data_IF_653005649455
#
_entry.id   IF_653005649455
#
_cell.length_a   1.000
_cell.length_b   1.000
_cell.length_c   1.000
_cell.angle_alpha   90.00
_cell.angle_beta   90.00
_cell.angle_gamma   90.00
#
_symmetry.space_group_name_H-M   'P 1'
#
loop_
_entity.id
_entity.type
_entity.pdbx_description
1 polymer ?
#
# COMPACT_ATOMS: atom_id res chain seq x y z
N UNK A 1 28.98 1.15 -1.37
CA UNK A 1 27.91 1.88 -2.22
C UNK A 1 28.52 2.81 -3.44
N UNK A 2 29.98 3.56 -2.84
CA UNK A 2 29.81 4.06 -4.42
C UNK A 2 30.99 3.26 -5.49
N UNK A 3 31.19 2.33 -4.69
CA UNK A 3 32.11 1.36 -5.97
C UNK A 3 31.68 0.82 -6.88
N UNK A 4 30.21 0.21 -6.47
CA UNK A 4 29.91 -0.58 -7.75
C UNK A 4 28.82 0.60 -8.39
N UNK A 5 28.89 1.39 -8.03
CA UNK A 5 28.18 2.37 -9.03
C UNK A 5 28.97 3.35 -10.20
N UNK A 6 30.13 2.87 -9.41
CA UNK A 6 31.61 3.36 -10.76
C UNK A 6 31.85 2.60 -11.47
N UNK A 7 31.55 1.22 -11.15
CA UNK A 7 31.70 0.04 -11.88
C UNK A 7 30.33 0.40 -13.45
N UNK A 8 29.51 0.38 -12.77
CA UNK A 8 28.31 0.40 -13.80
C UNK A 8 28.38 1.52 -14.57
N UNK A 9 28.67 2.43 -14.06
CA UNK A 9 28.68 3.60 -14.64
C UNK A 9 29.85 3.36 -16.17
N UNK A 10 31.33 3.07 -15.41
CA UNK A 10 32.22 2.46 -16.75
C UNK A 10 31.54 1.81 -17.72
N UNK A 11 30.75 0.43 -17.32
CA UNK A 11 30.26 -0.69 -18.18
C UNK A 11 28.96 0.00 -19.04
N UNK A 12 28.33 0.93 -18.66
CA UNK A 12 27.68 1.69 -19.47
C UNK A 12 28.41 2.83 -20.39
N UNK A 13 29.31 3.30 -19.69
CA UNK A 13 30.19 4.09 -20.68
C UNK A 13 31.07 3.75 -21.68
N UNK A 14 31.56 2.04 -21.33
CA UNK A 14 32.27 1.46 -22.71
C UNK A 14 31.39 0.69 -23.64
N UNK A 15 30.13 0.03 -23.11
CA UNK A 15 29.00 -0.45 -23.90
C UNK A 15 28.39 0.93 -25.09
N UNK A 16 27.94 2.21 -24.49
CA UNK A 16 28.28 3.18 -25.34
C UNK A 16 29.07 3.83 -26.27
N UNK A 17 30.14 3.69 -25.70
CA UNK A 17 31.08 3.72 -26.48
C UNK A 17 31.88 2.63 -27.72
N UNK A 18 31.62 1.63 -27.62
CA UNK A 18 31.54 -0.07 -28.30
C UNK A 18 30.46 0.29 -29.28
N UNK A 19 29.64 0.59 -29.05
CA UNK A 19 28.10 1.10 -30.04
C UNK A 19 28.39 1.71 -30.85
N UNK A 20 29.12 3.00 -30.65
CA UNK A 20 29.53 3.86 -31.34
C UNK A 20 30.48 3.97 -32.72
N UNK A 21 30.31 3.21 -33.59
CA UNK A 21 30.38 3.11 -34.85
C UNK A 21 31.08 4.76 -35.54
N UNK A 22 31.75 6.01 -34.99
CA UNK A 22 32.11 7.24 -35.08
C UNK A 22 30.84 7.71 -35.48
N UNK A 23 29.44 7.66 -34.95
CA UNK A 23 28.18 8.54 -35.39
C UNK A 23 27.51 8.58 -33.54
N UNK A 24 27.15 9.94 -33.22
CA UNK A 24 26.92 10.24 -32.16
C UNK A 24 25.48 9.71 -31.33
N UNK A 25 24.74 9.07 -32.57
CA UNK A 25 23.38 8.71 -32.26
C UNK A 25 23.33 7.56 -31.08
N UNK A 26 24.30 6.93 -30.26
CA UNK A 26 23.72 6.68 -29.23
C UNK A 26 23.84 7.33 -28.17
N UNK A 27 25.10 8.34 -27.89
CA UNK A 27 25.34 9.47 -26.77
C UNK A 27 23.72 10.56 -26.94
N UNK A 28 22.82 10.89 -27.87
CA UNK A 28 21.42 11.66 -27.40
C UNK A 28 20.86 10.45 -27.04
N UNK A 29 20.70 9.39 -27.25
CA UNK A 29 19.85 8.08 -26.52
C UNK A 29 20.06 8.41 -24.98
N UNK A 30 21.47 8.33 -24.81
CA UNK A 30 21.61 8.14 -23.30
C UNK A 30 21.32 9.99 -22.52
N UNK A 31 21.50 10.82 -23.68
CA UNK A 31 20.97 11.82 -22.70
C UNK A 31 19.72 12.04 -22.61
N UNK A 32 18.85 12.00 -24.03
CA UNK A 32 17.04 11.53 -23.94
C UNK A 32 16.95 10.99 -22.63
N UNK A 33 17.47 9.87 -22.57
CA UNK A 33 16.95 9.26 -21.55
C UNK A 33 16.96 9.68 -20.10
N UNK A 34 18.15 10.18 -19.81
CA UNK A 34 18.63 10.65 -18.33
C UNK A 34 17.99 12.21 -18.35
N UNK A 35 17.22 12.96 -19.50
CA UNK A 35 16.67 14.14 -19.56
C UNK A 35 15.61 13.75 -19.03
N UNK A 36 15.09 12.75 -20.06
CA UNK A 36 13.39 12.57 -19.65
C UNK A 36 13.34 11.64 -17.75
N UNK A 37 14.04 11.09 -17.30
CA UNK A 37 14.39 10.37 -15.96
C UNK A 37 14.34 11.37 -15.22
N UNK A 38 15.26 12.65 -14.89
CA UNK A 38 15.15 13.66 -14.60
C UNK A 38 13.99 14.78 -14.24
N UNK A 39 13.21 14.48 -15.78
CA UNK A 39 12.19 15.37 -15.75
C UNK A 39 11.04 14.56 -15.18
N UNK A 40 11.14 13.39 -15.49
CA UNK A 40 10.08 12.48 -14.47
C UNK A 40 10.02 12.99 -12.89
N UNK A 41 11.21 12.42 -12.58
CA UNK A 41 11.69 12.74 -11.44
C UNK A 41 11.42 14.19 -10.70
N UNK A 42 11.41 14.66 -11.34
CA UNK A 42 10.95 15.92 -10.27
C UNK A 42 9.82 16.49 -11.09
N UNK A 43 9.22 16.23 -11.79
CA UNK A 43 7.69 16.14 -11.97
C UNK A 43 6.84 15.06 -11.34
N UNK A 44 7.85 14.00 -10.41
CA UNK A 44 6.92 12.90 -9.25
C UNK A 44 6.77 13.92 -7.84
N UNK A 45 8.42 14.62 -7.85
CA UNK A 45 8.73 15.25 -6.82
C UNK A 45 7.90 16.67 -6.50
N UNK A 46 7.37 17.35 -7.47
CA UNK A 46 6.49 18.28 -7.43
C UNK A 46 5.08 18.11 -7.24
N UNK A 47 5.06 16.89 -7.86
CA UNK A 47 3.53 15.98 -7.39
C UNK A 47 3.48 15.45 -6.09
N UNK A 48 4.54 14.89 -5.88
CA UNK A 48 4.18 14.20 -4.24
C UNK A 48 4.08 15.26 -3.23
N UNK A 49 4.94 15.99 -3.57
CA UNK A 49 5.03 17.52 -2.63
C UNK A 49 3.71 18.23 -1.89
N UNK A 50 2.56 17.85 -2.79
CA UNK A 50 1.46 18.74 -3.20
C UNK A 50 0.12 17.95 -2.38
N UNK A 51 0.71 16.35 -2.16
CA UNK A 51 -0.27 15.50 -1.90
C UNK A 51 -0.18 16.20 -0.50
N UNK A 52 -1.78 15.65 0.12
CA UNK A 52 -2.14 15.69 1.70
C UNK A 52 -1.25 14.25 2.38
N UNK A 53 -0.02 14.31 2.96
CA UNK A 53 0.21 13.14 3.14
C UNK A 53 -0.93 12.42 4.16
N UNK A 54 -1.44 12.95 4.92
CA UNK A 54 -2.76 12.06 5.53
C UNK A 54 -3.67 11.44 4.88
N UNK A 55 -4.48 11.90 3.48
CA UNK A 55 -4.99 11.35 2.58
C UNK A 55 -4.41 10.33 1.73
N UNK A 56 -3.00 10.08 1.62
CA UNK A 56 -1.72 9.66 1.02
C UNK A 56 -2.07 8.34 1.75
N UNK A 57 -1.70 7.97 3.30
CA UNK A 57 -1.58 7.34 4.17
C UNK A 57 -2.73 6.57 4.16
N UNK A 58 -3.83 7.20 4.35
CA UNK A 58 -5.03 6.79 4.44
C UNK A 58 -5.45 5.87 3.57
N UNK A 59 -5.08 6.46 2.62
CA UNK A 59 -5.61 5.33 1.22
C UNK A 59 -4.60 4.33 0.61
N UNK A 60 -3.22 4.70 1.18
CA UNK A 60 -2.40 3.65 0.88
C UNK A 60 -2.36 2.84 1.90
N UNK A 61 -2.59 2.75 3.26
CA UNK A 61 -3.02 1.65 4.28
C UNK A 61 -3.83 1.08 4.25
N UNK A 62 -5.41 1.96 3.98
CA UNK A 62 -6.59 0.77 3.41
C UNK A 62 -6.35 0.20 2.45
N UNK A 63 -5.61 0.07 1.32
CA UNK A 63 -5.06 -0.23 0.30
C UNK A 63 -4.50 -1.85 0.62
N UNK A 64 -3.28 -1.45 1.56
CA UNK A 64 -2.50 -2.70 2.33
C UNK A 64 -3.64 -3.24 2.96
N UNK A 65 -4.52 -2.65 3.61
CA UNK A 65 -5.10 -3.87 4.72
C UNK A 65 -5.78 -4.44 3.73
N UNK A 66 -6.21 -4.27 2.93
CA UNK A 66 -7.24 -5.24 1.76
C UNK A 66 -6.07 -6.04 1.26
N UNK A 67 -4.94 -6.05 0.29
CA UNK A 67 -4.31 -6.45 0.06
C UNK A 67 -3.57 -7.68 1.49
N UNK A 68 -3.66 -7.50 2.90
CA UNK A 68 -3.22 -8.36 3.75
C UNK A 68 -4.34 -9.43 4.08
N UNK A 69 -5.68 -8.69 3.95
CA UNK A 69 -6.94 -9.67 4.00
C UNK A 69 -6.91 -10.54 2.65
N UNK A 70 -6.36 -10.35 1.32
CA UNK A 70 -6.54 -11.10 0.12
C UNK A 70 -5.30 -12.51 0.49
N UNK A 71 -4.50 -12.19 1.28
CA UNK A 71 -3.02 -13.13 1.64
C UNK A 71 -3.51 -13.32 2.37
N UNK A 72 -4.60 -13.62 3.68
CA UNK A 72 -4.76 -14.34 4.70
C UNK A 72 -5.58 -15.04 3.74
N UNK A 73 -6.83 -15.26 3.14
CA UNK A 73 -7.71 -15.88 2.45
C UNK A 73 -6.89 -16.55 1.81
N UNK A 74 -5.75 -16.04 1.02
CA UNK A 74 -4.97 -17.44 0.08
C UNK A 74 -4.00 -18.30 0.83
N UNK A 75 -3.36 -17.89 2.16
CA UNK A 75 -3.63 -18.98 3.02
C UNK A 75 -4.01 -19.78 3.46
N UNK A 76 -5.82 -19.24 3.49
CA UNK A 76 -6.34 -20.58 3.96
C UNK A 76 -6.65 -21.24 2.89
N UNK A 77 -6.99 -21.29 1.93
CA UNK A 77 -6.82 -21.70 0.72
C UNK A 77 -5.99 -22.48 0.41
N UNK A 78 -4.57 -22.70 0.81
CA UNK A 78 -3.66 -23.46 0.60
C UNK A 78 -3.82 -24.75 2.30
N UNK A 79 -4.18 -23.74 3.47
CA UNK A 79 -4.82 -24.73 4.39
C UNK A 79 -5.87 -25.69 4.28
N UNK A 80 -6.41 -25.64 2.85
CA UNK A 80 -7.75 -26.26 2.69
C UNK A 80 -7.12 -27.02 2.09
N UNK A 81 -6.20 -26.65 0.70
CA UNK A 81 -5.67 -27.84 -0.02
C UNK A 81 -4.54 -28.71 0.42
N UNK A 82 -4.35 -28.26 1.96
CA UNK A 82 -3.24 -29.64 2.63
C UNK A 82 -4.39 -30.57 3.56
N UNK A 83 -5.60 -30.49 3.27
CA UNK A 83 -6.50 -31.26 4.02
C UNK A 83 -6.49 -30.81 5.48
N UNK A 84 -6.31 -29.76 5.93
CA UNK A 84 -6.28 -29.32 6.90
C UNK A 84 -7.48 -28.86 7.49
N UNK A 85 -8.02 -28.14 6.18
CA UNK A 85 -9.15 -27.10 6.57
C UNK A 85 -10.63 -27.86 5.40
N UNK A 86 -11.64 -28.13 6.34
CA UNK A 86 -12.64 -28.43 5.42
C UNK A 86 -13.70 -27.59 4.60
N UNK A 87 -13.66 -27.92 3.04
CA UNK A 87 -14.93 -26.92 2.31
C UNK A 87 -14.16 -26.50 1.20
N UNK A 88 -13.08 -27.33 0.44
CA UNK A 88 -12.98 -27.17 -1.09
C UNK A 88 -13.73 -26.73 -2.15
N UNK A 89 -14.57 -27.31 -1.87
CA UNK A 89 -15.79 -27.98 -2.88
C UNK A 89 -17.37 -26.94 -2.65
N UNK A 90 -17.26 -26.34 -1.09
CA UNK A 90 -18.34 -25.09 -0.76
C UNK A 90 -17.67 -24.08 -1.62
N UNK A 91 -17.82 -23.81 -2.86
CA UNK A 91 -18.01 -22.31 -3.49
C UNK A 91 -18.98 -21.38 -3.00
N UNK A 92 -18.40 -19.87 -2.92
CA UNK A 92 -19.23 -18.92 -2.21
C UNK A 92 -20.02 -18.18 -3.66
N UNK A 93 -18.92 -17.89 -4.68
CA UNK A 93 -19.52 -17.09 -5.96
C UNK A 93 -18.37 -17.77 -7.04
N UNK A 94 -18.56 -18.54 -8.34
CA UNK A 94 -18.23 -18.41 -9.01
C UNK A 94 -18.50 -17.24 -10.65
N UNK A 95 -17.54 -16.79 -10.28
CA UNK A 95 -17.79 -15.36 -11.33
C UNK A 95 -16.76 -15.68 -12.57
N UNK A 96 -16.26 -16.91 -13.17
CA UNK A 96 -15.25 -17.27 -13.94
C UNK A 96 -15.85 -17.17 -15.64
N UNK A 97 -17.12 -17.61 -15.54
CA UNK A 97 -17.94 -16.87 -16.83
C UNK A 97 -17.71 -15.51 -16.82
N UNK A 98 -17.61 -14.70 -16.16
CA UNK A 98 -17.69 -12.69 -16.81
C UNK A 98 -16.33 -12.59 -16.73
N UNK A 99 -15.47 -12.77 -15.54
CA UNK A 99 -13.96 -12.55 -15.91
C UNK A 99 -13.53 -13.97 -16.25
N UNK A 100 -12.63 -13.64 -17.20
CA UNK A 100 -11.96 -15.02 -17.57
C UNK A 100 -9.91 -14.72 -16.61
N UNK A 101 -9.83 -15.75 -16.26
CA UNK A 101 -8.61 -15.81 -15.00
C UNK A 101 -7.53 -15.07 -16.38
N UNK A 102 -7.65 -15.43 -17.09
CA UNK A 102 -6.33 -14.83 -18.66
C UNK A 102 -6.64 -13.90 -19.21
N UNK A 103 -7.38 -12.50 -18.47
CA UNK A 103 -7.17 -11.29 -19.04
C UNK A 103 -6.18 -10.95 -18.45
N UNK A 104 -5.96 -9.97 -19.01
CA UNK A 104 -4.57 -9.02 -18.81
C UNK A 104 -5.06 -8.10 -17.17
N UNK A 105 -6.20 -7.71 -16.82
CA UNK A 105 -6.85 -7.31 -15.65
C UNK A 105 -7.30 -8.20 -14.47
N UNK A 106 -7.62 -9.18 -15.14
CA UNK A 106 -7.55 -10.99 -14.37
C UNK A 106 -6.38 -10.88 -13.66
N UNK A 107 -5.42 -10.81 -14.08
CA UNK A 107 -3.79 -11.03 -14.15
C UNK A 107 -3.41 -10.26 -13.27
N UNK A 108 -3.36 -8.96 -13.19
CA UNK A 108 -3.22 -7.36 -12.34
C UNK A 108 -3.61 -7.56 -11.36
N UNK A 109 -5.83 -8.22 -11.55
CA UNK A 109 -5.79 -8.38 -9.84
C UNK A 109 -5.48 -9.35 -9.25
N UNK A 110 -5.51 -10.11 -9.94
CA UNK A 110 -4.52 -11.64 -9.15
C UNK A 110 -3.57 -11.67 -8.42
N UNK A 111 -2.70 -11.08 -9.64
CA UNK A 111 -0.96 -10.78 -8.96
C UNK A 111 -0.66 -9.51 -7.91
N UNK A 112 -1.81 -8.27 -8.02
CA UNK A 112 -1.78 -7.20 -6.53
C UNK A 112 -2.69 -7.71 -5.50
N UNK A 113 -3.62 -9.00 -5.78
CA UNK A 113 -4.65 -8.46 -4.83
C UNK A 113 -4.67 -10.03 -3.84
N UNK A 114 -4.50 -11.38 -5.02
CA UNK A 114 -4.49 -12.03 -4.38
C UNK A 114 -5.60 -12.41 -4.69
N UNK A 115 -6.57 -12.21 -6.14
CA UNK A 115 -7.77 -12.31 -6.23
C UNK A 115 -8.16 -13.58 -6.90
N UNK A 116 -8.60 -14.51 -6.15
CA UNK A 116 -9.42 -16.12 -6.69
C UNK A 116 -10.69 -15.84 -7.51
N UNK A 117 -11.00 -16.01 -8.80
CA UNK A 117 -12.09 -16.10 -9.11
C UNK A 117 -13.36 -17.22 -8.59
N UNK A 118 -12.80 -18.20 -7.82
CA UNK A 118 -13.57 -19.30 -7.41
C UNK A 118 -13.35 -18.94 -5.82
N UNK A 119 -13.50 -18.34 -4.85
CA UNK A 119 -13.20 -18.06 -3.58
C UNK A 119 -14.42 -19.29 -2.93
N UNK A 120 -13.84 -20.44 -2.07
CA UNK A 120 -14.68 -20.66 -0.88
C UNK A 120 -15.79 -19.61 -0.11
N UNK A 121 -16.68 -20.31 0.78
CA UNK A 121 -17.50 -19.58 1.64
C UNK A 121 -16.67 -19.30 2.56
N UNK A 122 -15.73 -20.05 3.04
CA UNK A 122 -14.83 -19.72 4.15
C UNK A 122 -13.85 -18.97 3.87
N UNK A 123 -12.89 -18.55 2.73
CA UNK A 123 -12.13 -17.98 2.31
C UNK A 123 -12.77 -16.61 2.23
N UNK A 124 -14.25 -16.02 1.61
CA UNK A 124 -14.71 -15.23 1.69
C UNK A 124 -15.10 -14.51 3.59
N UNK A 125 -15.62 -15.65 4.33
CA UNK A 125 -15.78 -15.54 5.27
C UNK A 125 -14.77 -14.34 6.44
N UNK A 126 -13.73 -15.39 6.72
CA UNK A 126 -12.01 -14.78 6.68
C UNK A 126 -11.59 -13.66 6.15
N UNK A 127 -11.88 -13.30 5.11
CA UNK A 127 -11.58 -12.11 4.38
C UNK A 127 -12.77 -10.84 4.97
N UNK A 128 -13.93 -11.20 5.12
CA UNK A 128 -14.37 -10.41 5.67
C UNK A 128 -14.78 -9.86 7.16
N UNK A 129 -14.36 -10.92 8.09
CA UNK A 129 -14.41 -11.05 9.61
C UNK A 129 -12.74 -10.41 9.95
N UNK A 130 -11.09 -10.32 8.91
CA UNK A 130 -10.59 -9.55 8.69
C UNK A 130 -10.63 -8.42 8.83
N UNK A 131 -11.23 -8.27 7.40
CA UNK A 131 -11.33 -6.93 6.66
C UNK A 131 -11.62 -5.66 7.25
N UNK A 132 -13.12 -5.97 7.40
CA UNK A 132 -14.45 -5.11 8.15
C UNK A 132 -13.62 -4.59 9.49
N UNK A 133 -13.39 -5.19 10.44
CA UNK A 133 -12.87 -4.60 12.08
C UNK A 133 -11.60 -3.97 11.59
N UNK A 134 -10.38 -4.26 10.93
CA UNK A 134 -9.39 -3.94 10.22
C UNK A 134 -9.21 -2.62 9.91
N UNK A 135 -10.46 -2.33 8.69
CA UNK A 135 -10.54 -1.45 8.17
C UNK A 135 -11.16 -0.22 9.43
N UNK A 136 -12.56 -0.79 9.74
CA UNK A 136 -13.04 0.24 10.59
C UNK A 136 -11.97 0.59 12.06
N UNK A 137 -11.50 -0.05 12.69
CA UNK A 137 -10.47 0.53 13.00
C UNK A 137 -9.24 1.12 12.85
N UNK A 138 -9.01 0.83 11.48
CA UNK A 138 -7.52 1.82 10.60
C UNK A 138 -8.24 2.98 10.07
N UNK A 139 -9.17 3.04 9.97
CA UNK A 139 -10.22 4.57 9.61
C UNK A 139 -11.18 5.45 11.00
N UNK A 140 -10.95 4.38 12.04
CA UNK A 140 -11.68 5.26 13.10
C UNK A 140 -10.71 6.34 12.95
N UNK A 141 -11.43 7.64 13.52
CA UNK A 141 -10.98 8.88 14.21
C UNK A 141 -10.01 8.87 15.00
N UNK A 142 -8.93 9.58 15.37
CA UNK A 142 -7.72 9.43 16.22
C UNK A 142 -8.30 9.82 17.96
N UNK A 143 -9.38 10.80 17.77
CA UNK A 143 -10.08 11.59 18.42
C UNK A 143 -10.93 11.29 19.83
N UNK A 144 -11.41 10.06 19.73
CA UNK A 144 -12.13 9.32 20.87
C UNK A 144 -11.88 9.17 22.31
N UNK A 145 -10.27 9.16 22.45
CA UNK A 145 -9.17 9.22 23.48
C UNK A 145 -9.02 10.42 24.22
N UNK A 146 -9.35 11.58 23.50
CA UNK A 146 -8.93 12.84 23.98
C UNK A 146 -9.89 13.44 24.05
N UNK A 147 -10.88 13.06 25.17
CA UNK A 147 -11.93 14.39 25.51
C UNK A 147 -11.74 13.72 26.71
N UNK A 148 -11.71 13.42 27.57
CA UNK A 148 -11.66 13.38 29.58
C UNK A 148 -10.94 13.90 30.08
N UNK A 149 -10.12 15.45 29.72
CA UNK A 149 -9.34 15.90 30.64
C UNK A 149 -9.42 17.83 30.42
N UNK A 150 -10.74 18.31 30.96
CA UNK A 150 -11.12 19.23 30.62
C UNK A 150 -11.29 19.45 32.18
N UNK A 151 -10.50 18.98 33.02
CA UNK A 151 -11.02 19.84 34.70
C UNK A 151 -11.55 21.04 34.40
N UNK A 152 -12.03 21.59 34.94
CA UNK A 152 -13.27 22.84 35.38
C UNK A 152 -12.11 23.03 36.49
N UNK A 153 -10.46 23.95 36.45
CA UNK A 153 -10.20 24.34 37.62
C UNK A 153 -10.87 25.74 38.01
N UNK A 154 -12.51 25.97 38.03
CA UNK A 154 -12.94 27.41 38.12
C UNK A 154 -13.71 26.84 39.25
N UNK A 155 -13.54 27.05 40.75
CA UNK A 155 -14.56 27.21 41.80
C UNK A 155 -13.99 26.71 43.12
N UNK A 156 -12.53 27.29 43.98
CA UNK A 156 -12.57 27.61 44.95
C UNK A 156 -11.66 28.74 45.12
N UNK A 157 -11.89 29.72 45.03
CA UNK A 157 -11.73 30.75 46.01
C UNK A 157 -11.59 30.65 47.42
N UNK A 158 -10.37 31.01 48.26
CA UNK A 158 -10.67 30.10 49.80
C UNK A 158 -11.30 31.32 50.28
N UNK A 159 -12.18 30.31 51.32
CA UNK A 159 -13.23 31.62 52.67
C UNK A 159 -11.94 32.48 52.94
N UNK A 160 -13.08 33.87 52.51
CA UNK A 160 -12.32 35.45 53.65
C UNK A 160 -12.33 34.63 55.02
N UNK A 161 -10.89 34.95 55.37
CA UNK A 161 -10.82 34.75 56.73
C UNK A 161 -11.34 36.12 57.49
N UNK A 162 -12.31 35.93 58.20
CA UNK A 162 -12.94 37.19 59.19
C UNK A 162 -11.97 37.11 60.00
N UNK A 163 -11.20 38.41 59.89
CA UNK A 163 -10.36 38.60 61.51
C UNK A 163 -11.46 39.15 62.56
N UNK A 164 -11.76 38.61 63.46
CA UNK A 164 -12.21 38.43 64.41
C UNK A 164 -10.95 39.65 66.15
N UNK A 165 -10.85 40.66 65.73
CA UNK A 165 -10.31 41.52 67.00
C UNK A 165 -11.04 42.49 67.25
#
# INVERSE_FOLDING_TARGET
MGREGLETALFVWASVHAASDGTPRPLIGVALGLATAVLLGWLFYRGALRINLAKFFTWTGGMLVVVAAGVLAYGVHDLQEADLVPGLTNLAFDISATIPPDSWYGTLLKGVLNFQPDPTVIQVTVWLVYLIPTLAIFLAPSGLLSRKGNGKGEAQSPPAVREEV
#
